data_IF_962193821542
#
_entry.id   IF_962193821542
#
_cell.length_a   1.000
_cell.length_b   1.000
_cell.length_c   1.000
_cell.angle_alpha   90.00
_cell.angle_beta   90.00
_cell.angle_gamma   90.00
#
_symmetry.space_group_name_H-M   'P 1'
#
loop_
_entity.id
_entity.type
_entity.pdbx_description
1 polymer ?
#
# COMPACT_ATOMS: atom_id res chain seq x y z
N UNK A 1 -52.45 -38.83 -18.05
CA UNK A 1 -51.96 -37.80 -16.17
C UNK A 1 -50.13 -38.55 -16.80
N UNK A 2 -49.68 -37.21 -17.19
CA UNK A 2 -48.33 -37.34 -16.99
C UNK A 2 -47.24 -36.45 -15.89
N UNK A 3 -46.80 -37.14 -15.38
CA UNK A 3 -46.29 -36.34 -13.89
C UNK A 3 -45.41 -35.70 -14.29
N UNK A 4 -44.45 -34.61 -14.55
CA UNK A 4 -43.13 -33.80 -14.03
C UNK A 4 -42.66 -33.69 -13.13
N UNK A 5 -41.53 -34.46 -13.42
CA UNK A 5 -40.08 -34.34 -12.60
C UNK A 5 -39.69 -32.76 -12.35
N UNK A 6 -39.72 -32.34 -11.30
CA UNK A 6 -38.58 -30.53 -11.79
C UNK A 6 -37.44 -31.51 -10.89
N UNK A 7 -36.35 -30.93 -11.44
CA UNK A 7 -35.20 -31.28 -11.13
C UNK A 7 -34.70 -29.93 -10.04
N UNK A 8 -34.80 -30.07 -8.89
CA UNK A 8 -34.16 -29.09 -8.08
C UNK A 8 -32.33 -29.05 -7.91
N UNK A 9 -31.56 -28.38 -8.88
CA UNK A 9 -30.55 -27.69 -8.98
C UNK A 9 -30.16 -27.57 -7.31
N UNK A 10 -29.47 -28.08 -6.50
CA UNK A 10 -28.80 -27.72 -5.27
C UNK A 10 -27.79 -27.05 -5.73
N UNK A 11 -28.17 -25.83 -5.58
CA UNK A 11 -26.69 -24.64 -5.91
C UNK A 11 -26.32 -25.13 -4.44
N UNK A 12 -24.95 -25.29 -4.48
CA UNK A 12 -23.82 -25.72 -3.44
C UNK A 12 -23.15 -23.97 -3.18
N UNK A 13 -23.67 -23.48 -2.75
CA UNK A 13 -22.91 -21.91 -2.07
C UNK A 13 -21.27 -22.29 -1.37
N UNK A 14 -20.23 -22.16 -2.17
CA UNK A 14 -18.96 -22.19 -1.67
C UNK A 14 -19.27 -20.97 -0.60
N UNK A 15 -19.15 -21.85 0.90
CA UNK A 15 -18.84 -21.07 1.97
C UNK A 15 -17.17 -20.89 1.81
N UNK A 16 -17.09 -19.63 1.85
CA UNK A 16 -15.62 -19.28 1.59
C UNK A 16 -15.20 -19.42 3.41
N UNK A 17 -14.78 -19.95 4.00
CA UNK A 17 -14.27 -20.65 5.32
C UNK A 17 -13.66 -19.81 5.72
N UNK A 18 -13.82 -18.29 6.09
CA UNK A 18 -12.93 -17.71 6.80
C UNK A 18 -11.89 -18.24 7.42
N UNK A 19 -10.35 -18.18 7.33
CA UNK A 19 -9.11 -18.46 8.39
C UNK A 19 -8.69 -17.78 9.35
N UNK A 20 -9.41 -16.81 9.63
CA UNK A 20 -9.15 -15.59 10.32
C UNK A 20 -8.58 -16.39 11.32
N UNK A 21 -7.58 -16.32 12.10
CA UNK A 21 -7.88 -16.84 13.87
C UNK A 21 -7.70 -15.56 14.58
N UNK A 22 -9.22 -14.82 14.99
CA UNK A 22 -9.09 -13.90 16.14
C UNK A 22 -9.16 -14.22 17.22
N UNK A 23 -8.40 -13.25 18.30
CA UNK A 23 -8.54 -13.22 19.70
C UNK A 23 -9.86 -12.57 20.34
N UNK A 24 -9.87 -12.90 21.84
CA UNK A 24 -10.75 -11.72 22.37
C UNK A 24 -10.74 -10.65 22.67
N UNK A 25 -11.16 -9.93 23.08
CA UNK A 25 -11.02 -8.57 23.24
C UNK A 25 -10.19 -8.69 24.88
N UNK A 26 -10.94 -9.53 25.70
CA UNK A 26 -9.83 -9.67 26.78
C UNK A 26 -8.00 -10.23 26.69
N UNK A 27 -8.27 -10.95 25.66
CA UNK A 27 -6.93 -11.24 25.08
C UNK A 27 -6.29 -10.39 24.80
N UNK A 28 -6.77 -9.49 23.84
CA UNK A 28 -5.92 -8.32 23.14
C UNK A 28 -5.23 -7.61 24.55
N UNK A 29 -6.20 -7.30 25.05
CA UNK A 29 -6.13 -6.46 26.60
C UNK A 29 -5.21 -6.99 27.39
N UNK A 30 -4.91 -8.39 27.82
CA UNK A 30 -4.04 -8.67 28.52
C UNK A 30 -2.66 -8.79 27.63
N UNK A 31 -2.78 -8.69 26.19
CA UNK A 31 -1.31 -8.70 25.55
C UNK A 31 -0.63 -7.38 25.71
N UNK A 32 -1.53 -6.01 25.04
CA UNK A 32 -0.84 -5.30 25.04
C UNK A 32 -0.45 -3.86 26.56
N UNK A 33 -1.28 -5.24 27.85
CA UNK A 33 -1.19 -4.68 28.67
C UNK A 33 0.39 -4.80 29.37
N UNK A 34 1.23 -5.97 28.57
CA UNK A 34 2.86 -6.54 28.73
C UNK A 34 3.37 -5.62 28.20
N UNK A 35 3.07 -4.12 27.85
CA UNK A 35 3.84 -3.05 27.32
C UNK A 35 3.98 -3.59 25.79
N UNK A 36 4.32 -4.28 25.09
CA UNK A 36 4.76 -4.94 24.13
C UNK A 36 3.88 -4.10 22.91
N UNK A 37 4.48 -3.83 21.86
CA UNK A 37 3.46 -3.12 20.85
C UNK A 37 2.78 -4.53 19.61
N UNK A 38 1.80 -3.95 19.73
CA UNK A 38 0.90 -5.09 18.71
C UNK A 38 0.49 -4.31 17.84
N UNK A 39 0.25 -4.84 16.31
CA UNK A 39 -0.29 -4.79 15.15
C UNK A 39 -1.80 -5.16 15.42
N UNK A 40 -2.89 -4.90 15.51
CA UNK A 40 -4.11 -5.08 15.32
C UNK A 40 -4.58 -4.66 13.89
N UNK A 41 -5.41 -6.10 13.42
CA UNK A 41 -7.05 -5.96 12.38
C UNK A 41 -8.02 -5.67 13.27
N UNK A 42 -8.58 -4.76 13.48
CA UNK A 42 -9.95 -4.67 13.72
C UNK A 42 -10.93 -5.22 12.46
N UNK A 43 -11.56 -6.23 11.84
CA UNK A 43 -12.54 -6.21 10.45
C UNK A 43 -13.70 -6.97 10.90
N UNK A 44 -14.16 -6.92 9.97
CA UNK A 44 -16.11 -7.76 9.98
C UNK A 44 -15.71 -8.46 8.40
N UNK A 45 -15.53 -10.07 9.09
CA UNK A 45 -15.35 -11.26 8.04
C UNK A 45 -15.70 -11.02 6.99
N UNK A 46 -17.15 -10.93 6.80
CA UNK A 46 -17.90 -11.03 6.01
C UNK A 46 -18.41 -9.38 4.77
N UNK A 47 -17.31 -8.36 5.74
CA UNK A 47 -17.45 -7.14 4.59
C UNK A 47 -16.33 -7.78 3.77
N UNK A 48 -16.46 -7.23 2.32
CA UNK A 48 -15.61 -7.77 0.86
C UNK A 48 -14.14 -7.04 0.86
N UNK A 49 -14.25 -6.11 1.97
CA UNK A 49 -13.06 -5.28 2.15
C UNK A 49 -11.67 -5.89 3.32
N UNK A 50 -12.40 -6.85 3.93
CA UNK A 50 -12.17 -7.29 5.11
C UNK A 50 -11.70 -8.75 4.81
N UNK A 51 -12.66 -9.25 3.84
CA UNK A 51 -12.73 -10.53 2.98
C UNK A 51 -10.69 -10.62 2.49
N UNK A 52 -11.31 -9.36 1.29
CA UNK A 52 -9.64 -9.17 0.52
C UNK A 52 -8.26 -9.11 1.40
N UNK A 53 -8.31 -8.55 2.86
CA UNK A 53 -7.14 -8.18 3.84
C UNK A 53 -6.99 -10.04 3.95
N UNK A 54 -7.88 -10.44 4.60
CA UNK A 54 -7.33 -12.01 4.94
C UNK A 54 -6.12 -12.62 4.69
N UNK A 55 -6.10 -13.00 3.12
CA UNK A 55 -4.84 -13.82 2.62
C UNK A 55 -3.37 -13.11 3.20
N UNK A 56 -3.59 -11.76 3.26
CA UNK A 56 -2.42 -11.31 3.02
C UNK A 56 -2.03 -11.10 4.48
N UNK A 57 -2.98 -11.18 5.66
CA UNK A 57 -3.00 -11.03 7.00
C UNK A 57 -2.34 -11.74 7.26
N UNK A 58 -3.21 -13.24 7.18
CA UNK A 58 -2.78 -14.75 7.68
C UNK A 58 -1.49 -14.90 7.14
N UNK A 59 -0.94 -14.91 5.85
CA UNK A 59 0.34 -14.52 5.22
C UNK A 59 1.70 -13.98 6.04
N UNK A 60 1.34 -12.69 6.23
CA UNK A 60 2.12 -11.75 7.68
C UNK A 60 2.42 -12.92 8.95
N UNK A 61 1.34 -13.33 9.67
CA UNK A 61 1.43 -14.02 10.30
C UNK A 61 2.05 -14.94 10.53
N UNK A 62 2.13 -15.59 9.94
CA UNK A 62 2.43 -17.33 9.23
C UNK A 62 4.54 -16.51 8.72
N UNK A 63 4.32 -16.02 8.43
CA UNK A 63 5.86 -15.55 8.22
C UNK A 63 6.91 -15.72 9.64
N UNK A 64 5.82 -15.08 10.50
CA UNK A 64 6.77 -14.66 12.32
C UNK A 64 6.66 -16.20 12.29
N UNK A 65 8.59 -16.68 12.02
CA UNK A 65 8.76 -18.05 12.56
C UNK A 65 9.12 -18.44 14.32
N UNK A 66 8.61 -16.90 15.30
CA UNK A 66 8.96 -17.12 16.74
C UNK A 66 7.54 -17.03 17.03
N UNK A 67 6.81 -17.68 18.02
CA UNK A 67 5.99 -17.61 18.48
C UNK A 67 5.80 -16.57 19.56
N UNK A 68 6.77 -15.79 19.77
CA UNK A 68 6.87 -14.74 20.85
C UNK A 68 6.66 -13.41 20.03
N UNK A 69 6.89 -13.31 18.60
CA UNK A 69 6.55 -12.24 17.60
C UNK A 69 5.29 -13.02 16.97
N UNK A 70 4.25 -14.29 17.24
CA UNK A 70 3.12 -14.16 16.30
C UNK A 70 2.28 -13.35 17.40
N UNK A 71 2.50 -13.12 18.42
CA UNK A 71 1.73 -12.35 19.75
C UNK A 71 1.66 -10.64 19.06
N UNK A 72 2.60 -10.27 18.41
CA UNK A 72 2.40 -8.90 17.73
C UNK A 72 1.60 -8.47 16.42
N UNK A 73 0.83 -9.51 15.72
CA UNK A 73 0.24 -9.69 14.81
C UNK A 73 -1.19 -10.21 15.24
N UNK A 74 -2.01 -9.43 15.69
CA UNK A 74 -3.55 -10.14 15.90
C UNK A 74 -4.54 -9.74 15.49
N UNK A 75 -5.75 -10.04 15.16
CA UNK A 75 -6.76 -9.72 14.85
C UNK A 75 -8.40 -10.05 15.64
N UNK A 76 -9.08 -8.61 15.42
CA UNK A 76 -10.54 -8.97 16.22
C UNK A 76 -11.82 -8.85 15.03
N UNK A 77 -12.90 -9.65 15.56
CA UNK A 77 -13.96 -9.42 14.99
C UNK A 77 -14.79 -8.99 15.23
N UNK A 78 -14.99 -7.48 14.62
CA UNK A 78 -15.96 -6.30 15.22
C UNK A 78 -17.41 -7.23 14.51
N UNK A 79 -17.56 -7.99 14.41
CA UNK A 79 -18.93 -8.37 13.81
C UNK A 79 -19.58 -9.09 15.70
N UNK A 80 -18.47 -9.61 16.38
CA UNK A 80 -19.18 -10.23 17.55
C UNK A 80 -19.41 -9.32 18.73
N UNK A 81 -20.79 -9.55 19.36
CA UNK A 81 -21.14 -8.80 20.65
C UNK A 81 -20.22 -8.42 21.42
N UNK A 82 -18.75 -9.50 21.48
CA UNK A 82 -18.13 -9.48 22.76
C UNK A 82 -16.77 -8.71 22.65
N UNK A 83 -16.77 -8.18 21.28
CA UNK A 83 -15.36 -7.42 20.51
C UNK A 83 -15.08 -6.07 20.85
N UNK A 84 -16.04 -5.00 22.08
CA UNK A 84 -15.90 -4.17 22.43
C UNK A 84 -16.02 -3.41 21.03
N UNK A 85 -15.66 -3.26 20.24
CA UNK A 85 -15.13 -2.56 18.64
C UNK A 85 -16.51 -1.37 18.78
N UNK A 86 -17.30 -1.31 18.98
CA UNK A 86 -18.64 -0.58 18.92
C UNK A 86 -18.51 0.46 19.46
N UNK A 87 -17.29 0.77 21.27
CA UNK A 87 -17.31 1.89 21.68
C UNK A 87 -16.24 2.49 21.33
N UNK A 88 -15.57 1.95 20.30
CA UNK A 88 -13.93 3.00 19.99
C UNK A 88 -14.07 3.35 18.58
N UNK A 89 -14.77 4.89 18.55
CA UNK A 89 -14.91 5.35 17.12
C UNK A 89 -13.49 5.56 16.08
N UNK A 90 -12.52 5.26 16.76
CA UNK A 90 -11.02 5.13 16.01
C UNK A 90 -10.50 3.91 14.97
N UNK A 91 -11.73 2.87 15.50
CA UNK A 91 -11.71 1.90 14.56
C UNK A 91 -12.30 1.68 13.09
N UNK A 92 -13.46 2.05 13.11
CA UNK A 92 -14.13 2.38 11.59
C UNK A 92 -13.31 3.37 10.53
N UNK A 93 -13.43 3.44 9.37
CA UNK A 93 -14.47 1.86 9.01
C UNK A 93 -13.15 0.79 8.63
N UNK A 94 -14.28 -0.35 8.38
CA UNK A 94 -13.64 -1.49 8.68
C UNK A 94 -12.97 -1.92 6.80
N UNK A 95 -11.99 -3.18 7.14
CA UNK A 95 -10.96 -2.75 8.28
C UNK A 95 -9.92 -2.00 8.38
N UNK A 96 -9.65 -1.26 9.77
CA UNK A 96 -9.05 -0.81 10.38
C UNK A 96 -7.72 -1.51 11.44
N UNK A 97 -6.32 -1.13 10.73
CA UNK A 97 -5.34 -1.80 11.33
C UNK A 97 -4.31 -0.77 12.47
N UNK A 98 -4.45 -0.95 13.16
CA UNK A 98 -3.90 -0.13 14.31
C UNK A 98 -2.92 -0.61 15.04
N UNK A 99 -1.77 -0.09 15.35
CA UNK A 99 -0.45 -0.22 16.18
C UNK A 99 -0.87 0.31 17.81
N UNK A 100 -1.14 -0.96 18.48
CA UNK A 100 -1.74 -0.43 19.92
C UNK A 100 0.04 -0.27 20.71
N UNK A 101 -0.16 0.16 22.14
CA UNK A 101 0.83 0.35 23.03
C UNK A 101 0.50 0.81 24.39
N UNK A 102 0.23 -0.27 25.14
CA UNK A 102 0.05 0.20 26.77
C UNK A 102 -1.32 0.44 26.47
N UNK A 103 -2.78 -0.37 25.47
CA UNK A 103 -3.88 0.14 25.89
C UNK A 103 -4.47 1.24 24.60
N UNK A 104 -3.19 2.09 24.45
CA UNK A 104 -3.61 2.73 22.86
C UNK A 104 -3.15 2.67 21.89
N UNK A 105 -3.92 3.67 20.70
CA UNK A 105 -3.53 3.54 19.51
C UNK A 105 -2.16 4.78 19.24
N UNK A 106 -1.34 4.36 18.98
CA UNK A 106 0.08 4.99 18.60
C UNK A 106 0.51 4.81 17.47
N UNK A 107 -0.52 4.33 16.60
CA UNK A 107 -0.03 4.75 15.18
C UNK A 107 -1.74 4.28 14.33
N UNK A 108 -1.73 5.00 13.29
CA UNK A 108 -2.84 4.05 12.48
C UNK A 108 -2.07 3.46 11.11
N UNK A 109 -2.14 2.11 10.45
CA UNK A 109 -1.73 1.32 9.17
C UNK A 109 -2.19 2.04 8.55
N UNK A 110 -1.65 2.63 6.92
CA UNK A 110 -2.09 3.34 5.87
C UNK A 110 -1.16 3.23 4.48
N UNK A 111 -0.65 2.10 4.62
CA UNK A 111 0.34 1.61 4.12
C UNK A 111 -0.39 0.57 2.72
N UNK A 112 0.14 -0.43 2.27
CA UNK A 112 -0.39 -1.41 1.36
C UNK A 112 -0.74 -2.87 2.45
N UNK A 113 -2.02 -2.92 1.77
CA UNK A 113 -2.08 -4.27 2.31
C UNK A 113 -1.81 -5.80 2.18
N UNK A 114 -0.63 -5.77 2.38
CA UNK A 114 0.03 -7.13 1.35
C UNK A 114 1.44 -7.32 2.82
N UNK A 115 1.26 -8.41 3.15
CA UNK A 115 1.61 -9.35 4.05
C UNK A 115 2.96 -8.68 5.00
N UNK A 116 4.10 -8.72 3.74
CA UNK A 116 5.51 -8.06 3.99
C UNK A 116 5.17 -6.35 4.60
N UNK A 117 4.22 -5.65 4.14
CA UNK A 117 4.15 -4.77 3.99
C UNK A 117 4.01 -3.94 5.57
N UNK A 118 2.90 -5.49 5.79
CA UNK A 118 2.54 -5.17 7.38
C UNK A 118 3.60 -5.68 8.61
N UNK A 119 4.18 -6.15 8.14
CA UNK A 119 5.97 -6.49 8.98
C UNK A 119 6.66 -5.36 8.80
N UNK A 120 7.14 -4.99 7.51
CA UNK A 120 8.37 -4.11 7.50
C UNK A 120 7.19 -2.75 8.00
N UNK A 121 5.95 -2.08 8.14
CA UNK A 121 5.52 -1.23 9.05
C UNK A 121 5.87 -0.77 10.84
N UNK A 122 5.47 -2.76 10.90
CA UNK A 122 5.31 -2.76 12.26
C UNK A 122 7.02 -2.58 12.81
N UNK A 123 8.10 -3.17 12.26
CA UNK A 123 9.41 -2.91 12.45
C UNK A 123 9.89 -1.62 12.51
N UNK A 124 9.49 -0.97 11.26
CA UNK A 124 10.04 0.85 11.15
C UNK A 124 9.10 1.91 12.79
N UNK A 125 8.18 0.94 13.14
CA UNK A 125 7.25 2.12 14.01
C UNK A 125 7.90 1.60 15.38
N UNK A 126 8.57 0.13 15.81
CA UNK A 126 9.12 0.29 16.92
C UNK A 126 10.22 -0.03 17.08
N UNK A 127 11.08 0.26 16.22
CA UNK A 127 12.52 0.23 16.23
C UNK A 127 12.44 1.81 16.56
N UNK A 128 14.08 1.77 17.17
CA UNK A 128 14.41 2.85 18.15
C UNK A 128 16.17 2.77 18.49
N UNK A 129 16.31 3.62 17.23
CA UNK A 129 16.21 4.83 16.64
C UNK A 129 15.83 4.59 15.62
N UNK A 130 14.97 5.24 14.46
CA UNK A 130 14.04 4.92 13.53
C UNK A 130 15.29 5.04 12.74
N UNK A 131 15.57 6.13 12.29
CA UNK A 131 17.00 5.91 11.03
C UNK A 131 18.10 4.91 11.85
N UNK A 132 18.64 4.00 11.24
CA UNK A 132 19.84 2.77 11.87
C UNK A 132 21.25 4.06 11.79
N UNK A 133 21.70 4.20 13.04
CA UNK A 133 23.10 4.32 12.92
C UNK A 133 23.98 3.70 12.63
N UNK A 134 25.16 3.69 12.62
CA UNK A 134 26.66 2.55 12.65
C UNK A 134 26.71 2.05 12.03
N UNK A 135 25.90 2.06 10.51
CA UNK A 135 25.85 0.60 9.51
C UNK A 135 27.65 0.22 9.37
N UNK A 136 27.48 -0.87 9.69
CA UNK A 136 29.08 -1.41 9.33
C UNK A 136 28.88 -2.10 8.00
N UNK A 137 29.94 -2.58 7.47
CA UNK A 137 29.57 -3.50 6.01
C UNK A 137 28.59 -4.52 6.25
N UNK A 138 28.59 -5.42 7.35
CA UNK A 138 27.53 -6.20 7.73
C UNK A 138 26.28 -6.02 7.64
N UNK A 139 26.06 -5.17 8.20
CA UNK A 139 25.16 -4.50 9.10
C UNK A 139 24.24 -3.12 7.59
N UNK A 140 25.14 -2.82 7.31
CA UNK A 140 24.83 -2.28 5.94
C UNK A 140 24.13 -3.25 5.01
N UNK A 141 24.60 -4.43 4.57
CA UNK A 141 24.09 -5.82 3.86
C UNK A 141 22.81 -6.11 4.02
N UNK A 142 22.68 -6.17 5.74
CA UNK A 142 21.38 -6.96 6.25
C UNK A 142 20.10 -5.37 5.93
N UNK A 143 20.85 -4.16 6.31
CA UNK A 143 20.03 -2.89 6.18
C UNK A 143 19.03 -3.33 4.77
N UNK A 144 20.09 -3.54 3.85
CA UNK A 144 19.66 -3.19 2.34
C UNK A 144 18.14 -4.32 2.42
N UNK A 145 17.98 -5.00 2.66
CA UNK A 145 16.99 -6.29 2.84
C UNK A 145 15.96 -6.14 3.92
N UNK A 146 16.33 -4.81 4.74
CA UNK A 146 15.34 -4.88 5.70
C UNK A 146 13.78 -4.34 5.28
N UNK A 147 13.85 -3.88 4.57
CA UNK A 147 12.54 -2.98 3.63
C UNK A 147 13.28 -3.56 2.14
N UNK A 148 11.37 -3.18 1.29
CA UNK A 148 11.55 -2.86 -0.06
C UNK A 148 12.12 -1.92 -0.56
N UNK A 149 12.38 -0.88 0.10
CA UNK A 149 13.38 -0.02 -0.06
C UNK A 149 13.84 1.11 1.05
N UNK A 150 15.07 0.91 1.11
CA UNK A 150 15.57 1.84 2.01
C UNK A 150 16.55 2.74 1.48
N UNK A 151 16.57 3.81 2.23
CA UNK A 151 17.46 5.29 1.94
C UNK A 151 18.77 4.99 2.70
N UNK A 152 20.11 5.16 2.67
CA UNK A 152 20.86 5.27 3.33
C UNK A 152 21.97 6.84 3.58
N UNK A 153 22.21 7.33 3.99
CA UNK A 153 23.16 8.62 4.03
C UNK A 153 24.69 7.99 4.51
N UNK A 154 25.12 8.41 3.57
CA UNK A 154 27.04 8.53 3.47
C UNK A 154 27.33 9.80 4.17
N UNK A 155 27.96 9.48 5.34
CA UNK A 155 28.40 11.64 5.68
C UNK A 155 29.63 10.92 6.76
N UNK A 156 30.18 11.89 6.63
CA UNK A 156 30.87 12.22 7.67
C UNK A 156 31.05 12.98 8.41
N UNK A 157 30.69 12.31 9.57
CA UNK A 157 29.41 13.14 10.98
C UNK A 157 30.73 14.19 12.17
N UNK A 158 31.69 13.87 11.85
CA UNK A 158 32.63 15.13 12.60
C UNK A 158 32.38 16.41 11.35
N UNK A 159 32.04 16.30 9.93
CA UNK A 159 31.63 17.97 8.80
C UNK A 159 30.25 17.69 8.46
N UNK A 160 29.66 16.55 8.87
CA UNK A 160 28.25 16.51 8.26
C UNK A 160 27.28 16.39 9.16
N UNK A 161 27.29 16.46 10.16
CA UNK A 161 26.09 16.62 11.65
C UNK A 161 25.22 17.24 11.29
N UNK A 162 25.27 18.33 10.63
CA UNK A 162 23.69 19.34 10.23
C UNK A 162 22.76 18.65 8.66
N UNK A 163 23.90 17.73 8.13
CA UNK A 163 23.11 16.90 7.09
C UNK A 163 22.46 15.85 7.72
N UNK A 164 22.89 14.80 8.93
CA UNK A 164 22.73 13.94 9.57
C UNK A 164 21.08 14.67 10.21
N UNK A 165 20.89 16.10 10.38
CA UNK A 165 19.25 16.01 11.20
C UNK A 165 18.67 16.75 10.47
N UNK A 166 19.11 17.06 8.84
CA UNK A 166 18.21 17.25 7.84
C UNK A 166 17.99 15.74 7.57
N UNK A 167 18.54 14.55 7.09
CA UNK A 167 18.17 13.58 6.91
C UNK A 167 17.34 12.66 7.67
N UNK A 168 17.43 13.17 9.03
CA UNK A 168 16.51 12.62 10.31
C UNK A 168 15.53 13.33 10.35
N UNK A 169 14.97 14.41 9.61
CA UNK A 169 13.88 15.42 9.73
C UNK A 169 12.73 14.67 8.34
N UNK A 170 13.65 14.55 6.64
CA UNK A 170 13.17 13.81 6.27
C UNK A 170 12.47 12.16 6.67
N UNK A 171 13.39 11.42 7.13
CA UNK A 171 12.95 10.44 7.43
C UNK A 171 11.79 10.32 7.95
N UNK A 172 11.64 11.12 8.99
CA UNK A 172 10.56 11.09 9.89
C UNK A 172 9.17 11.35 9.30
N UNK A 173 9.26 11.93 8.14
CA UNK A 173 7.95 12.20 6.83
C UNK A 173 7.73 10.83 6.92
N UNK A 174 8.58 10.10 5.97
CA UNK A 174 8.79 8.96 5.45
C UNK A 174 8.49 7.47 6.22
N UNK A 175 8.78 8.04 7.22
CA UNK A 175 8.91 6.46 8.32
C UNK A 175 7.61 5.42 8.19
N UNK A 176 6.39 5.47 7.97
CA UNK A 176 5.40 4.81 7.74
C UNK A 176 5.75 4.05 6.46
N UNK A 177 6.71 5.00 5.09
CA UNK A 177 6.45 4.22 3.80
C UNK A 177 7.85 3.73 4.04
N UNK A 178 9.12 3.71 4.09
CA UNK A 178 10.39 3.97 3.69
C UNK A 178 11.57 3.11 5.09
N UNK A 179 12.38 3.23 5.39
CA UNK A 179 13.59 2.75 6.25
C UNK A 179 14.49 3.75 5.77
N UNK A 180 14.91 4.03 7.17
CA UNK A 180 16.13 4.82 6.79
C UNK A 180 17.26 4.54 7.52
N UNK A 181 18.83 4.97 7.64
CA UNK A 181 19.69 4.48 7.75
C UNK A 181 20.99 5.05 7.63
N UNK A 182 22.40 5.37 8.10
CA UNK A 182 23.17 5.85 8.05
C UNK A 182 24.91 5.47 8.34
N UNK A 183 25.63 5.65 7.35
CA UNK A 183 27.18 5.12 7.52
C UNK A 183 27.95 6.51 7.46
N UNK A 184 28.51 5.99 8.77
CA UNK A 184 29.36 7.31 9.64
C UNK A 184 30.70 6.82 8.73
N UNK A 185 31.36 5.69 8.66
CA UNK A 185 32.68 5.13 8.36
C UNK A 185 33.30 5.55 6.68
N UNK A 186 34.19 5.77 6.90
CA UNK A 186 34.60 6.27 5.69
C UNK A 186 35.17 5.00 4.88
N UNK A 187 35.85 3.57 5.68
CA UNK A 187 35.85 2.62 4.99
C UNK A 187 35.13 2.03 3.85
N UNK A 188 33.52 2.00 5.18
CA UNK A 188 32.37 1.44 4.33
C UNK A 188 32.54 2.20 3.10
N UNK A 189 31.90 3.59 3.46
CA UNK A 189 31.84 4.32 1.94
C UNK A 189 32.70 4.36 1.30
N UNK A 190 33.97 4.03 1.52
CA UNK A 190 34.76 3.91 0.20
C UNK A 190 34.88 2.04 -0.06
N UNK A 191 34.28 1.28 0.63
CA UNK A 191 33.98 -0.34 -0.33
C UNK A 191 32.64 -0.49 -1.04
N UNK A 192 31.97 0.91 -0.83
CA UNK A 192 30.40 1.01 -1.40
C UNK A 192 30.72 1.85 -2.49
N UNK A 193 31.69 2.36 -2.88
CA UNK A 193 32.23 3.53 -3.97
C UNK A 193 31.50 4.71 -4.13
N UNK A 194 30.67 5.21 -2.83
CA UNK A 194 30.11 6.47 -2.24
C UNK A 194 31.06 7.29 -2.19
N UNK A 195 31.04 8.50 -2.76
CA UNK A 195 31.52 10.24 -2.28
C UNK A 195 30.87 10.49 -1.35
N UNK A 196 31.34 11.18 0.16
CA UNK A 196 30.23 11.54 1.08
C UNK A 196 30.37 13.38 0.62
N UNK A 197 29.28 13.59 1.09
CA UNK A 197 28.15 13.70 1.75
C UNK A 197 27.40 13.16 0.66
N UNK A 198 26.70 11.76 0.79
CA UNK A 198 25.29 11.87 -0.44
C UNK A 198 24.54 10.64 0.53
N UNK A 199 23.53 10.27 -0.42
CA UNK A 199 22.19 9.36 0.05
C UNK A 199 21.91 8.26 -1.13
N UNK A 200 21.61 7.24 -0.59
CA UNK A 200 21.56 5.95 -1.74
C UNK A 200 20.64 5.13 -1.16
N UNK A 201 19.35 5.10 -2.01
CA UNK A 201 18.43 4.53 -2.42
C UNK A 201 18.80 2.86 -2.81
N UNK A 202 18.22 1.62 -2.09
CA UNK A 202 18.43 0.89 -2.02
C UNK A 202 17.17 0.15 -2.28
N UNK A 203 16.85 -0.38 -3.53
CA UNK A 203 15.24 -1.15 -3.84
C UNK A 203 15.75 -2.97 -3.08
N UNK A 204 14.60 -3.32 -2.87
CA UNK A 204 15.31 -4.99 -2.30
C UNK A 204 15.45 -5.58 -3.61
N UNK A 205 16.72 -6.98 -3.71
CA UNK A 205 17.36 -7.46 -4.79
C UNK A 205 17.92 -6.75 -6.04
N UNK A 206 18.38 -4.97 -5.56
CA UNK A 206 19.50 -4.63 -6.28
C UNK A 206 20.50 -4.44 -5.90
N UNK A 207 21.64 -4.48 -6.57
CA UNK A 207 22.90 -4.13 -5.89
C UNK A 207 23.35 -2.55 -5.99
N UNK A 208 23.17 -2.44 -7.05
CA UNK A 208 23.28 -0.94 -7.59
C UNK A 208 22.17 0.27 -6.82
N UNK A 209 22.81 1.04 -5.92
CA UNK A 209 21.56 1.89 -5.57
C UNK A 209 21.51 3.60 -6.38
N UNK A 210 20.34 3.91 -6.66
CA UNK A 210 20.50 5.10 -7.13
C UNK A 210 20.78 6.28 -6.14
N UNK A 211 21.50 7.39 -6.59
CA UNK A 211 22.57 8.16 -5.40
C UNK A 211 22.10 9.45 -5.76
N UNK A 212 21.68 10.65 -4.36
CA UNK A 212 21.96 11.60 -4.67
C UNK A 212 23.02 12.30 -3.89
N UNK A 213 23.76 12.64 -4.75
CA UNK A 213 25.62 13.09 -3.96
C UNK A 213 25.40 14.74 -4.26
N UNK A 214 26.42 15.02 -2.73
CA UNK A 214 26.39 16.31 -2.58
C UNK A 214 25.61 16.16 -1.68
N UNK A 215 25.79 17.72 -1.06
CA UNK A 215 24.70 18.71 0.15
C UNK A 215 23.51 18.80 -0.75
N UNK A 216 22.58 18.42 0.50
CA UNK A 216 21.25 18.23 0.26
C UNK A 216 20.53 19.15 1.63
N UNK A 217 19.16 19.67 1.57
CA UNK A 217 18.54 20.31 2.00
C UNK A 217 16.95 19.38 2.02
N UNK A 218 16.06 19.39 3.15
CA UNK A 218 14.73 19.17 3.63
C UNK A 218 14.12 18.93 2.22
N UNK A 219 13.64 19.87 2.04
CA UNK A 219 12.79 19.93 0.93
C UNK A 219 13.43 19.15 -0.69
N UNK A 220 14.75 19.41 -0.84
CA UNK A 220 15.80 18.82 -2.10
C UNK A 220 15.74 17.39 -1.84
N UNK A 221 16.04 16.74 -0.71
CA UNK A 221 15.93 15.48 -0.39
C UNK A 221 14.56 14.60 -0.32
N UNK A 222 13.84 15.55 0.34
CA UNK A 222 11.97 14.77 -0.15
C UNK A 222 11.43 14.44 -1.00
N UNK A 223 11.64 15.51 -2.27
CA UNK A 223 11.63 15.72 -3.58
C UNK A 223 12.28 14.44 -4.18
N UNK A 224 13.66 14.44 -3.99
CA UNK A 224 14.24 13.32 -4.62
C UNK A 224 13.90 11.51 -3.66
N UNK A 225 13.71 11.89 -2.71
CA UNK A 225 13.21 10.63 -1.98
C UNK A 225 11.75 10.10 -2.54
N UNK A 226 10.86 10.83 -2.73
CA UNK A 226 9.41 10.88 -3.96
C UNK A 226 9.85 10.31 -5.01
N UNK A 227 10.80 11.33 -5.97
CA UNK A 227 10.93 11.05 -7.31
C UNK A 227 11.60 9.52 -7.43
N UNK A 228 12.82 9.49 -6.69
CA UNK A 228 13.29 7.92 -6.69
C UNK A 228 12.66 6.22 -5.95
N UNK A 229 11.13 6.87 -5.03
CA UNK A 229 10.49 5.84 -4.84
C UNK A 229 9.81 5.58 -5.98
N UNK A 230 8.65 5.95 -7.00
CA UNK A 230 7.94 5.91 -8.10
C UNK A 230 8.44 4.34 -9.15
N UNK A 231 7.47 4.51 -9.12
CA UNK A 231 7.95 2.94 -9.77
C UNK A 231 6.81 3.23 -11.73
N UNK A 232 7.17 2.67 -12.14
CA UNK A 232 6.51 2.14 -13.82
C UNK A 232 4.35 2.65 -13.36
N UNK A 233 4.26 1.51 -12.36
CA UNK A 233 3.18 1.44 -11.92
C UNK A 233 2.81 1.05 -10.61
N UNK A 234 2.61 2.69 -10.03
CA UNK A 234 2.57 2.08 -8.45
C UNK A 234 1.37 1.76 -7.90
N UNK A 235 2.14 1.35 -6.82
CA UNK A 235 0.34 0.54 -5.77
C UNK A 235 -0.08 1.65 -4.94
N UNK A 236 -1.27 2.48 -5.26
CA UNK A 236 -1.93 4.03 -4.61
C UNK A 236 -2.05 3.03 -3.15
N UNK A 237 -1.91 4.32 -2.11
CA UNK A 237 -2.32 4.27 -0.80
C UNK A 237 -2.80 5.47 -0.42
N UNK A 238 -2.78 5.52 1.09
CA UNK A 238 -3.66 6.77 2.06
C UNK A 238 -2.17 7.45 1.85
N UNK A 239 -0.92 7.21 2.19
CA UNK A 239 0.71 7.85 2.44
C UNK A 239 0.93 8.57 1.09
N UNK A 240 0.52 7.81 -0.26
CA UNK A 240 0.81 8.12 -1.74
C UNK A 240 0.30 9.10 -2.57
N UNK A 241 -1.47 8.73 -2.16
CA UNK A 241 -2.52 9.22 -2.85
C UNK A 241 -2.05 10.59 -3.76
N UNK A 242 -1.65 11.50 -2.64
CA UNK A 242 -1.16 12.86 -3.08
C UNK A 242 -0.58 13.30 -4.05
N UNK A 243 0.86 12.95 -3.69
CA UNK A 243 1.65 12.84 -4.17
C UNK A 243 1.66 12.04 -5.70
N UNK A 244 1.16 11.03 -5.42
CA UNK A 244 0.44 10.48 -7.43
C UNK A 244 -0.55 11.52 -8.62
N UNK A 245 -0.93 12.85 -7.83
CA UNK A 245 -1.42 13.73 -8.60
C UNK A 245 -1.06 14.87 -8.66
N UNK A 246 -0.05 15.32 -7.56
CA UNK A 246 0.37 16.56 -7.91
C UNK A 246 0.55 17.20 -9.19
N UNK A 247 1.30 16.19 -9.63
CA UNK A 247 1.92 16.60 -11.38
C UNK A 247 0.74 17.43 -12.17
N UNK A 248 -0.33 17.13 -11.90
CA UNK A 248 -1.50 17.38 -13.19
C UNK A 248 -1.80 16.71 -14.25
N UNK A 249 -0.70 15.16 -14.30
CA UNK A 249 -0.73 14.30 -15.52
C UNK A 249 -2.03 13.27 -15.58
N UNK A 250 -2.92 13.03 -16.65
CA UNK A 250 -3.84 12.15 -16.82
C UNK A 250 -3.51 10.84 -15.87
N UNK A 251 -4.05 10.34 -15.33
CA UNK A 251 -3.88 9.09 -14.37
C UNK A 251 -4.47 8.07 -15.06
N UNK A 252 -3.88 7.19 -15.05
CA UNK A 252 -4.38 5.31 -14.97
C UNK A 252 -4.33 4.41 -14.23
N UNK A 253 -5.90 4.66 -13.36
CA UNK A 253 -5.97 3.86 -12.42
C UNK A 253 -6.53 2.29 -12.95
N UNK A 254 -5.85 1.49 -12.30
CA UNK A 254 -6.24 0.03 -12.38
C UNK A 254 -6.69 -0.49 -11.05
N UNK A 255 -7.76 -1.25 -10.83
CA UNK A 255 -8.52 -1.10 -9.44
C UNK A 255 -8.33 -2.83 -9.56
N UNK A 256 -7.88 -3.36 -8.19
CA UNK A 256 -7.53 -4.73 -7.81
C UNK A 256 -7.90 -4.84 -6.53
N UNK A 257 -9.14 -5.96 -6.41
CA UNK A 257 -9.39 -5.96 -4.91
C UNK A 257 -8.60 -6.42 -4.01
N UNK A 258 -7.90 -7.83 -4.62
CA UNK A 258 -6.78 -8.53 -4.15
C UNK A 258 -5.91 -8.16 -4.03
N UNK A 259 -4.53 -8.04 -3.50
CA UNK A 259 -3.08 -8.35 -3.31
C UNK A 259 -2.55 -9.03 -4.28
N UNK A 260 -2.86 -10.02 -4.79
CA UNK A 260 -2.30 -10.82 -5.54
C UNK A 260 -3.30 -10.33 -6.71
N UNK A 261 -4.32 -9.62 -6.86
CA UNK A 261 -5.01 -9.11 -8.45
C UNK A 261 -4.43 -7.97 -8.69
N UNK A 262 -3.57 -6.96 -7.76
CA UNK A 262 -3.18 -5.90 -7.94
C UNK A 262 -1.79 -6.51 -8.18
N UNK A 263 -0.98 -7.19 -8.09
CA UNK A 263 0.12 -7.77 -8.21
C UNK A 263 0.36 -8.30 -10.20
N UNK A 264 -0.73 -8.82 -10.11
CA UNK A 264 -0.91 -9.55 -11.90
C UNK A 264 -1.45 -8.25 -12.61
N UNK A 265 -1.79 -7.70 -12.29
CA UNK A 265 -2.37 -6.73 -13.12
C UNK A 265 -1.28 -5.50 -13.47
N UNK A 266 -0.41 -5.34 -12.40
CA UNK A 266 1.32 -4.27 -12.44
C UNK A 266 1.42 -5.03 -13.55
N UNK A 267 2.34 -6.39 -13.07
CA UNK A 267 2.52 -7.27 -14.15
C UNK A 267 2.56 -7.25 -15.52
N UNK A 268 1.36 -7.34 -15.89
CA UNK A 268 0.39 -7.88 -17.41
C UNK A 268 0.25 -6.28 -17.70
N UNK A 269 0.41 -4.78 -17.17
CA UNK A 269 0.30 -3.72 -17.87
C UNK A 269 1.58 -3.30 -17.76
N UNK A 270 2.90 -3.61 -17.26
CA UNK A 270 4.17 -3.01 -16.75
C UNK A 270 4.58 -2.42 -18.05
N UNK A 271 5.01 -2.74 -19.35
CA UNK A 271 5.76 -2.50 -20.50
C UNK A 271 4.69 -2.05 -21.05
N UNK A 272 3.17 -1.85 -21.33
CA UNK A 272 2.50 -1.39 -21.37
C UNK A 272 2.46 0.54 -21.37
N UNK A 273 2.74 0.79 -19.59
CA UNK A 273 2.66 1.85 -18.52
C UNK A 273 4.00 2.23 -19.52
N UNK A 274 5.21 1.93 -19.19
CA UNK A 274 6.56 1.98 -19.36
C UNK A 274 6.31 2.52 -21.18
N UNK A 275 5.75 2.02 -22.34
CA UNK A 275 5.66 2.90 -23.35
C UNK A 275 4.28 4.10 -23.31
N UNK A 276 3.79 4.09 -21.85
CA UNK A 276 3.09 5.34 -22.08
C UNK A 276 3.00 6.14 -21.04
N UNK A 277 4.37 6.92 -20.78
CA UNK A 277 5.10 7.80 -19.73
C UNK A 277 4.58 9.07 -19.69
N UNK A 278 3.61 9.60 -20.95
CA UNK A 278 2.60 10.75 -20.39
C UNK A 278 1.11 10.42 -19.59
N UNK A 279 0.89 9.37 -19.17
CA UNK A 279 0.21 8.90 -18.11
C UNK A 279 1.17 8.79 -17.19
N UNK A 280 -0.07 9.17 -15.67
CA UNK A 280 0.55 8.55 -14.11
C UNK A 280 -0.04 7.25 -14.12
N UNK A 281 0.58 5.84 -13.77
CA UNK A 281 -0.34 4.81 -13.97
C UNK A 281 -0.33 4.12 -12.30
N UNK A 282 -1.46 4.08 -11.65
CA UNK A 282 -1.13 3.49 -10.35
C UNK A 282 -2.41 2.32 -10.29
N UNK A 283 -2.02 1.31 -9.61
CA UNK A 283 -3.01 0.24 -9.14
C UNK A 283 -3.55 0.30 -8.27
N UNK A 284 -4.70 0.29 -7.42
CA UNK A 284 -5.34 0.96 -6.53
C UNK A 284 -6.27 -0.65 -5.44
N UNK A 285 -5.86 -0.36 -4.48
CA UNK A 285 -7.05 -1.38 -3.21
C UNK A 285 -8.35 -0.09 -3.64
N UNK A 286 -9.42 -0.94 -4.44
CA UNK A 286 -10.57 0.15 -4.26
C UNK A 286 -11.51 0.24 -3.08
N UNK A 287 -11.10 -0.35 -1.92
CA UNK A 287 -11.34 -0.32 -0.85
C UNK A 287 -10.85 0.53 0.63
N UNK A 288 -9.79 1.14 0.17
CA UNK A 288 -8.93 2.05 0.25
C UNK A 288 -9.55 3.49 0.38
N UNK A 289 -10.96 3.39 -0.88
CA UNK A 289 -11.09 4.73 -1.07
C UNK A 289 -12.20 4.90 -2.52
N UNK A 290 -13.45 4.26 -1.11
CA UNK A 290 -14.80 4.12 -1.57
C UNK A 290 -15.46 5.65 -2.07
N UNK A 291 -15.32 6.54 -1.65
CA UNK A 291 -15.38 7.79 -2.40
C UNK A 291 -14.91 8.10 -3.58
N UNK A 292 -13.99 7.89 -4.18
CA UNK A 292 -13.39 7.81 -5.33
C UNK A 292 -14.18 6.70 -6.67
N UNK A 293 -14.18 5.57 -5.77
CA UNK A 293 -14.81 4.64 -6.63
C UNK A 293 -15.83 4.79 -7.17
N UNK A 294 -17.01 5.53 -6.11
CA UNK A 294 -18.52 6.27 -6.73
C UNK A 294 -17.86 7.55 -7.51
N UNK A 295 -17.20 8.41 -7.32
CA UNK A 295 -16.60 9.21 -8.80
C UNK A 295 -16.11 8.77 -9.76
N UNK A 296 -15.34 7.58 -9.63
CA UNK A 296 -14.96 7.05 -11.06
C UNK A 296 -15.91 6.14 -11.73
N UNK A 297 -17.50 5.25 -10.89
CA UNK A 297 -18.39 4.58 -11.42
C UNK A 297 -18.14 3.13 -11.79
N UNK A 298 -17.14 3.25 -10.19
CA UNK A 298 -16.50 1.61 -10.43
C UNK A 298 -17.26 0.96 -9.05
N UNK A 299 -17.74 -0.25 -9.23
CA UNK A 299 -17.92 -1.56 -8.42
C UNK A 299 -17.84 -2.96 -8.73
N UNK A 300 -17.49 -2.76 -9.89
CA UNK A 300 -16.91 -4.58 -10.42
C UNK A 300 -15.22 -4.26 -10.60
N UNK A 301 -14.82 -5.37 -10.15
CA UNK A 301 -13.58 -5.29 -10.30
C UNK A 301 -12.58 -6.86 -11.15
N UNK A 302 -11.65 -6.83 -11.50
CA UNK A 302 -10.43 -5.46 -12.24
C UNK A 302 -11.33 -4.80 -12.45
N UNK A 303 -11.13 -3.54 -12.81
CA UNK A 303 -11.65 -2.51 -13.63
C UNK A 303 -10.87 -1.34 -13.96
N UNK A 304 -10.26 -0.50 -14.86
CA UNK A 304 -9.61 0.66 -15.45
C UNK A 304 -10.20 2.18 -15.32
N UNK A 305 -9.93 2.77 -15.43
CA UNK A 305 -10.45 4.35 -15.24
C UNK A 305 -9.12 5.14 -15.29
N UNK A 306 -9.79 6.22 -16.43
CA UNK A 306 -8.75 7.25 -16.41
C UNK A 306 -9.10 8.71 -16.05
N UNK A 307 -8.31 9.17 -16.29
CA UNK A 307 -8.86 10.37 -15.11
C UNK A 307 -8.09 11.87 -15.56
N UNK A 308 -8.27 12.85 -16.29
CA UNK A 308 -7.55 13.59 -16.74
C UNK A 308 -8.17 15.10 -16.17
N UNK A 309 -7.37 15.53 -15.19
CA UNK A 309 -7.29 16.58 -14.06
C UNK A 309 -7.67 17.79 -14.80
N UNK A 310 -7.35 17.76 -15.88
CA UNK A 310 -7.92 19.15 -16.26
C UNK A 310 -9.02 18.90 -17.14
N UNK A 311 -9.77 19.87 -16.54
CA UNK A 311 -11.48 19.49 -16.93
C UNK A 311 -12.46 18.75 -16.07
N UNK A 312 -11.43 17.75 -15.16
CA UNK A 312 -12.31 17.12 -14.42
C UNK A 312 -13.18 15.77 -14.94
N UNK A 313 -11.83 15.35 -15.77
CA UNK A 313 -12.90 14.63 -16.97
C UNK A 313 -12.51 12.79 -16.50
N UNK A 314 -13.40 12.03 -16.02
CA UNK A 314 -13.15 10.19 -15.79
C UNK A 314 -13.58 10.00 -17.14
N UNK A 315 -12.92 8.68 -17.62
CA UNK A 315 -13.09 8.21 -18.45
C UNK A 315 -13.07 6.04 -17.95
N UNK A 316 -14.08 5.70 -18.16
CA UNK A 316 -14.53 4.15 -17.81
C UNK A 316 -14.22 3.47 -18.84
N UNK A 317 -13.46 2.47 -18.84
CA UNK A 317 -13.22 1.39 -19.62
C UNK A 317 -14.58 0.79 -19.42
N UNK A 318 -15.07 -0.08 -20.89
CA UNK A 318 -16.21 -0.51 -20.96
C UNK A 318 -16.27 -1.75 -19.67
N UNK A 319 -18.02 -2.21 -18.94
CA UNK A 319 -17.81 -2.85 -18.61
C UNK A 319 -17.73 -4.56 -19.38
N UNK A 320 -17.27 -5.18 -18.61
CA UNK A 320 -17.67 -6.72 -19.36
C UNK A 320 -16.87 -7.04 -20.62
N UNK A 321 -16.13 -6.18 -20.94
CA UNK A 321 -14.89 -6.09 -21.95
C UNK A 321 -13.57 -6.36 -21.29
N UNK A 322 -12.74 -8.07 -22.47
CA UNK A 322 -11.95 -8.83 -22.05
C UNK A 322 -10.76 -8.06 -21.38
N UNK A 323 -9.87 -8.12 -20.20
CA UNK A 323 -8.76 -7.10 -19.70
C UNK A 323 -7.32 -7.34 -20.39
N UNK A 324 -7.19 -7.16 -21.61
CA UNK A 324 -5.63 -7.14 -22.21
C UNK A 324 -5.17 -6.33 -22.34
N UNK A 325 -3.68 -6.56 -22.40
CA UNK A 325 -2.71 -4.63 -22.63
C UNK A 325 -3.29 -4.43 -23.99
N UNK A 326 -3.41 -4.89 -25.13
CA UNK A 326 -3.80 -4.17 -26.07
C UNK A 326 -5.00 -3.22 -26.62
N UNK A 327 -5.77 -4.65 -25.45
CA UNK A 327 -7.52 -3.50 -25.61
C UNK A 327 -7.66 -1.91 -24.36
N UNK A 328 -6.71 -2.40 -23.52
CA UNK A 328 -6.37 -1.08 -22.60
C UNK A 328 -5.37 -0.25 -23.50
N UNK A 329 -4.95 -0.06 -24.51
CA UNK A 329 -4.16 0.51 -25.17
C UNK A 329 -4.77 0.93 -26.12
N UNK A 330 -5.45 0.22 -26.69
CA UNK A 330 -6.61 1.13 -27.76
C UNK A 330 -7.74 1.69 -27.17
N UNK A 331 -8.23 1.82 -25.78
CA UNK A 331 -8.75 2.41 -25.01
C UNK A 331 -8.82 3.88 -24.92
N UNK A 332 -7.42 3.44 -24.18
CA UNK A 332 -7.11 4.94 -23.66
C UNK A 332 -5.73 5.67 -24.94
N UNK A 333 -5.98 5.35 -26.36
CA UNK A 333 -5.82 6.09 -27.36
C UNK A 333 -7.13 6.54 -27.85
N UNK A 334 -8.26 6.32 -27.67
CA UNK A 334 -9.43 6.81 -27.88
C UNK A 334 -9.64 7.55 -27.14
N UNK A 335 -9.49 7.32 -25.69
CA UNK A 335 -9.18 8.68 -24.77
C UNK A 335 -8.42 9.75 -24.48
N UNK A 336 -7.19 9.77 -25.62
CA UNK A 336 -6.75 10.92 -25.73
C UNK A 336 -6.83 11.50 -26.87
N UNK A 337 -7.64 11.15 -27.73
CA UNK A 337 -8.10 11.74 -28.92
C UNK A 337 -9.60 12.13 -29.18
N UNK A 338 -9.95 12.05 -27.65
CA UNK A 338 -11.53 12.61 -26.94
C UNK A 338 -12.69 11.70 -27.71
N UNK A 339 -12.33 10.48 -28.40
CA UNK A 339 -13.43 9.62 -28.79
C UNK A 339 -14.63 9.15 -27.83
N UNK A 340 -13.85 8.81 -26.61
CA UNK A 340 -14.87 8.33 -25.75
C UNK A 340 -15.48 9.43 -24.82
N UNK A 341 -16.49 9.11 -24.98
CA UNK A 341 -17.71 10.07 -23.46
C UNK A 341 -16.99 9.83 -22.33
N UNK A 342 -16.96 10.96 -21.39
CA UNK A 342 -16.11 11.18 -20.28
C UNK A 342 -17.47 10.53 -19.67
N UNK A 343 -17.48 10.22 -18.18
CA UNK A 343 -18.59 9.39 -17.24
C UNK A 343 -18.99 10.78 -16.51
N UNK A 344 -20.07 10.90 -16.26
CA UNK A 344 -20.87 11.61 -15.22
C UNK A 344 -21.41 10.93 -13.92
N UNK A 345 -20.63 10.80 -12.87
CA UNK A 345 -21.48 10.29 -11.71
C UNK A 345 -23.24 10.97 -11.74
N UNK A 346 -23.81 9.92 -11.38
CA UNK A 346 -24.96 10.20 -10.87
C UNK A 346 -25.26 11.16 -9.90
N UNK A 347 -26.56 12.33 -10.11
CA UNK A 347 -26.83 13.32 -9.47
C UNK A 347 -27.34 12.43 -8.31
N UNK A 348 -26.92 12.79 -6.55
CA UNK A 348 -27.17 12.13 -5.50
C UNK A 348 -29.12 12.51 -5.64
N UNK A 349 -29.75 11.71 -6.09
CA UNK A 349 -31.55 11.54 -6.05
C UNK A 349 -32.04 10.96 -7.38
N UNK A 350 -31.64 10.92 -8.48
CA UNK A 350 -32.26 10.46 -9.35
C UNK A 350 -30.87 9.11 -9.21
N UNK A 351 -32.18 7.84 -9.41
CA UNK A 351 -31.61 6.81 -10.27
C UNK A 351 -31.54 6.38 -11.53
N UNK A 352 -30.48 6.53 -12.20
CA UNK A 352 -30.00 6.70 -13.48
C UNK A 352 -30.32 4.58 -13.81
N UNK A 353 -31.34 4.49 -14.73
CA UNK A 353 -31.39 2.79 -15.21
C UNK A 353 -30.44 3.60 -16.58
N UNK A 354 -29.35 2.82 -16.38
CA UNK A 354 -28.59 2.59 -18.02
C UNK A 354 -28.22 1.71 -17.80
N UNK A 355 -29.20 0.97 -18.74
CA UNK A 355 -29.44 -0.07 -19.56
C UNK A 355 -27.95 -0.49 -20.20
N UNK A 356 -27.47 -1.72 -20.58
CA UNK A 356 -26.72 -2.22 -21.63
C UNK A 356 -26.48 -1.55 -23.16
N UNK A 357 -25.14 -1.32 -22.80
CA UNK A 357 -25.04 -1.56 -24.87
C UNK A 357 -23.42 -1.41 -24.66
#
# INVERSE_FOLDING_TARGET
MRAGSVLLLLLWGTRVVSAWEHVSSGELKRVVEIGKPVLVAFVKPEEPASAALEEEWLSAAASINNNSQQQQLLSIDCSLPDSDCAAQQHIKPYPSILLLQLNKPVATYRGLRRGDSFLNFFARRTRTPFVVEGLDTAALAAFKGADEMVFVAYLDLDTDRELAGVFEDVARGYRDEFSFGMVGDAEVTRKMGVSTPAVVCYRLGEVDGVKLEGRFGVGGLGRWVEAVSRDAIEESTVLNWGRNMEDGWPIVYVFGSTASERQKLRKNLYTLAQSHDSFTWVVVDPFQFPNWMDRLGRDIFPAVAAYRPSGDRVYSYPKRQAFTSDLVEQWLLEVQEDHIKHWTPPVKGESTSHDEL
#
